data_IF_022178675426
#
_entry.id   IF_022178675426
#
_cell.length_a   1.000
_cell.length_b   1.000
_cell.length_c   1.000
_cell.angle_alpha   90.00
_cell.angle_beta   90.00
_cell.angle_gamma   90.00
#
_symmetry.space_group_name_H-M   'P 1'
#
loop_
_entity.id
_entity.type
_entity.pdbx_description
1 polymer ?
#
# COMPACT_ATOMS: atom_id res chain seq x y z
N UNK A 1 9.97 5.30 7.67
CA UNK A 1 8.61 6.53 7.90
C UNK A 1 7.91 7.38 7.05
N UNK A 2 7.35 7.32 6.00
CA UNK A 2 6.75 8.02 5.27
C UNK A 2 5.42 8.42 5.70
N UNK A 3 4.98 8.47 6.56
CA UNK A 3 3.62 8.48 6.90
C UNK A 3 3.59 9.87 7.63
N UNK A 4 1.94 10.74 7.75
CA UNK A 4 2.24 11.74 8.37
C UNK A 4 2.98 12.00 9.82
N UNK A 5 3.51 13.09 9.92
CA UNK A 5 4.66 14.08 11.09
C UNK A 5 3.63 14.13 12.35
N UNK A 6 2.51 13.71 12.58
CA UNK A 6 1.64 13.73 13.49
C UNK A 6 1.57 12.33 14.50
N UNK A 7 1.86 12.83 16.13
CA UNK A 7 2.04 12.14 17.14
C UNK A 7 0.93 10.24 16.83
N UNK A 8 -0.02 10.78 16.63
CA UNK A 8 -0.64 9.61 16.59
C UNK A 8 -0.22 8.89 15.45
N UNK A 9 0.21 9.11 14.25
CA UNK A 9 0.23 8.23 13.13
C UNK A 9 1.54 7.74 13.85
N UNK A 10 2.50 8.28 13.77
CA UNK A 10 3.79 7.71 14.46
C UNK A 10 3.81 6.56 15.45
N UNK A 11 2.31 6.02 16.47
CA UNK A 11 2.74 5.22 17.54
C UNK A 11 1.55 4.46 16.67
N UNK A 12 0.67 5.02 15.87
CA UNK A 12 0.28 3.83 15.00
C UNK A 12 0.96 3.01 14.17
N UNK A 13 2.15 3.67 13.15
CA UNK A 13 2.95 3.17 12.55
C UNK A 13 3.73 2.50 13.69
N UNK A 14 4.72 2.81 14.78
CA UNK A 14 5.27 1.92 15.38
C UNK A 14 4.42 0.84 15.63
N UNK A 15 2.98 0.84 16.40
CA UNK A 15 2.45 -0.08 16.62
C UNK A 15 2.29 -1.47 15.45
N UNK A 16 2.24 -0.78 14.52
CA UNK A 16 1.99 -2.42 13.32
C UNK A 16 3.11 -2.14 13.03
N UNK A 17 4.62 -1.84 13.16
CA UNK A 17 5.73 -2.26 12.97
C UNK A 17 6.44 -3.20 13.91
N UNK A 18 5.87 -2.72 15.06
CA UNK A 18 6.86 -3.26 16.70
C UNK A 18 5.49 -4.69 16.63
N UNK A 19 4.54 -4.89 16.74
CA UNK A 19 2.77 -5.44 16.54
C UNK A 19 3.16 -6.95 15.96
N UNK A 20 2.43 -7.33 16.33
CA UNK A 20 2.65 -8.66 16.35
C UNK A 20 2.06 -8.73 14.07
N UNK A 21 2.89 -9.62 13.35
CA UNK A 21 3.26 -9.90 12.07
C UNK A 21 1.47 -10.28 11.81
N UNK A 22 0.88 -11.02 12.37
CA UNK A 22 -0.39 -11.33 12.15
C UNK A 22 -1.52 -11.28 13.41
N UNK A 23 -2.53 -10.25 13.05
CA UNK A 23 -3.70 -9.80 13.57
C UNK A 23 -4.55 -10.82 14.28
N UNK A 24 -5.35 -11.11 14.89
CA UNK A 24 -6.34 -11.14 14.98
C UNK A 24 -7.45 -10.28 15.67
N UNK A 25 -8.65 -10.32 14.99
CA UNK A 25 -9.33 -9.17 15.05
C UNK A 25 -10.42 -9.86 16.32
N UNK A 26 -11.09 -8.73 16.84
CA UNK A 26 -11.82 -9.28 17.91
C UNK A 26 -13.27 -10.10 17.47
N UNK A 27 -13.54 -9.35 16.64
CA UNK A 27 -15.11 -9.12 15.89
C UNK A 27 -14.24 -9.41 13.93
N UNK A 28 -15.28 -10.05 13.53
CA UNK A 28 -15.52 -9.94 12.28
C UNK A 28 -15.97 -8.21 11.74
N UNK A 29 -16.95 -8.02 12.67
CA UNK A 29 -16.89 -6.75 12.68
C UNK A 29 -15.43 -5.55 12.97
N UNK A 30 -14.63 -5.84 13.68
CA UNK A 30 -13.64 -5.37 13.48
C UNK A 30 -12.78 -5.08 12.01
N UNK A 31 -12.51 -6.28 11.70
CA UNK A 31 -11.88 -6.97 10.40
C UNK A 31 -12.71 -6.07 9.40
N UNK A 32 -13.75 -6.12 8.98
CA UNK A 32 -14.60 -4.91 8.11
C UNK A 32 -14.29 -3.48 7.68
N UNK A 33 -14.43 -3.26 9.26
CA UNK A 33 -13.95 -1.81 9.70
C UNK A 33 -12.81 -1.45 9.40
N UNK A 34 -10.99 -2.44 9.47
CA UNK A 34 -9.65 -2.01 9.30
C UNK A 34 -9.61 -2.63 7.71
N UNK A 35 -10.48 -3.44 7.19
CA UNK A 35 -10.57 -3.86 5.57
C UNK A 35 -11.34 -2.05 4.80
N UNK A 36 -11.88 -1.69 5.52
CA UNK A 36 -12.86 -0.38 5.32
C UNK A 36 -11.43 0.80 4.95
N UNK A 37 -10.34 0.87 5.96
CA UNK A 37 -9.29 1.93 5.80
C UNK A 37 -8.48 1.73 5.27
N UNK A 38 -8.11 0.48 4.58
CA UNK A 38 -6.57 -0.08 3.71
C UNK A 38 -6.46 0.53 2.84
N UNK A 39 -7.00 2.02 2.24
CA UNK A 39 -6.50 1.92 0.97
C UNK A 39 -5.89 1.53 -0.22
N UNK A 40 -4.80 2.03 -0.17
CA UNK A 40 -4.04 1.19 -1.23
C UNK A 40 -2.90 0.10 -0.86
N UNK A 41 -2.69 0.08 0.23
CA UNK A 41 -1.88 -0.97 1.08
C UNK A 41 -3.25 -2.28 0.35
N UNK A 42 -2.41 -3.46 0.60
CA UNK A 42 -2.69 -4.86 0.77
C UNK A 42 -3.39 -5.60 2.33
N UNK A 43 -4.03 -6.32 2.63
CA UNK A 43 -4.81 -6.91 3.65
C UNK A 43 -4.92 -8.89 3.35
N UNK A 44 -4.34 -9.61 3.69
CA UNK A 44 -4.25 -10.92 3.36
C UNK A 44 -5.00 -11.04 4.91
N UNK A 45 -6.18 -12.25 4.59
CA UNK A 45 -7.11 -12.13 5.46
C UNK A 45 -7.02 -14.08 5.25
N UNK A 46 -6.56 -14.69 6.34
CA UNK A 46 -6.97 -15.76 6.17
C UNK A 46 -8.06 -16.55 7.31
N UNK A 47 -8.94 -17.42 6.83
CA UNK A 47 -9.87 -17.97 8.15
C UNK A 47 -10.27 -19.46 7.80
N UNK A 48 -9.82 -19.92 8.84
CA UNK A 48 -9.81 -21.24 9.07
C UNK A 48 -9.71 -21.78 10.21
N UNK A 49 -8.22 -23.07 9.97
CA UNK A 49 -8.15 -23.84 11.59
C UNK A 49 -7.02 -23.48 12.22
N UNK A 50 -6.76 -23.66 12.99
CA UNK A 50 -5.36 -23.54 13.77
C UNK A 50 -4.23 -23.79 12.96
N UNK A 51 -4.17 -24.51 12.35
CA UNK A 51 -3.03 -25.02 11.43
C UNK A 51 -2.35 -23.87 10.15
N UNK A 52 -3.73 -23.58 9.75
CA UNK A 52 -3.71 -21.95 8.43
C UNK A 52 -2.92 -21.15 9.72
N UNK A 53 -3.50 -21.14 10.57
CA UNK A 53 -3.02 -19.90 11.66
C UNK A 53 -2.03 -19.75 11.28
N UNK A 54 -0.61 -20.97 11.80
CA UNK A 54 0.41 -21.08 12.57
C UNK A 54 1.14 -20.83 11.00
N UNK A 55 0.71 -21.61 9.48
CA UNK A 55 1.40 -21.27 8.59
C UNK A 55 1.44 -20.06 7.96
N UNK A 56 0.57 -19.09 8.09
CA UNK A 56 0.48 -18.07 8.15
C UNK A 56 0.90 -16.79 9.14
N UNK A 57 1.07 -16.77 10.29
CA UNK A 57 1.90 -16.58 11.07
C UNK A 57 3.37 -16.60 11.19
N UNK A 58 3.75 -17.66 10.89
CA UNK A 58 5.13 -17.52 10.29
C UNK A 58 5.76 -16.70 8.68
N UNK A 59 4.69 -16.66 7.80
CA UNK A 59 4.93 -16.68 6.29
C UNK A 59 4.90 -14.52 6.64
N UNK A 60 3.69 -14.36 7.62
CA UNK A 60 3.72 -12.82 7.97
C UNK A 60 5.02 -11.96 8.76
N UNK A 61 5.62 -13.54 9.10
CA UNK A 61 6.97 -12.83 9.83
C UNK A 61 7.80 -12.69 8.81
N UNK A 62 8.41 -13.43 8.29
CA UNK A 62 9.01 -13.24 6.42
C UNK A 62 8.44 -11.86 5.55
N UNK A 63 7.14 -11.76 5.59
CA UNK A 63 6.60 -11.22 4.46
C UNK A 63 5.85 -9.85 5.12
N UNK A 64 6.27 -9.04 5.86
CA UNK A 64 5.69 -7.65 6.71
C UNK A 64 5.25 -6.92 5.59
N UNK A 65 6.72 -6.84 4.55
CA UNK A 65 6.50 -5.93 3.27
C UNK A 65 5.25 -6.06 2.43
N UNK A 66 4.95 -7.31 2.57
CA UNK A 66 3.87 -7.81 1.23
C UNK A 66 2.53 -7.14 1.91
N UNK A 67 2.14 -6.86 2.93
CA UNK A 67 1.01 -6.13 3.58
C UNK A 67 0.85 -6.71 4.77
N UNK A 68 -0.64 -6.26 5.21
CA UNK A 68 -0.55 -6.75 7.32
C UNK A 68 -1.82 -8.02 6.54
N UNK A 69 -1.56 -8.56 7.57
CA UNK A 69 -1.90 -10.27 7.95
C UNK A 69 -3.01 -10.20 9.22
N UNK A 70 -3.76 -10.91 8.97
CA UNK A 70 -5.27 -10.88 9.50
C UNK A 70 -5.34 -12.45 9.69
N UNK A 71 -6.14 -12.97 10.78
CA UNK A 71 -6.51 -14.13 10.87
C UNK A 71 -7.78 -14.22 11.94
N UNK A 72 -9.01 -14.93 11.27
CA UNK A 72 -10.43 -14.98 12.00
C UNK A 72 -10.42 -16.10 11.81
N UNK A 73 -11.32 -16.70 13.57
CA UNK A 73 -11.21 -18.28 13.42
C UNK A 73 -12.50 -18.45 13.09
N UNK A 74 -12.60 -19.64 12.20
CA UNK A 74 -13.68 -19.88 11.53
C UNK A 74 -14.42 -20.21 12.25
N UNK A 75 -16.28 -20.87 12.36
CA UNK A 75 -16.59 -21.22 12.45
C UNK A 75 -16.66 -22.94 12.76
N UNK A 76 -16.83 -23.96 13.43
CA UNK A 76 -16.84 -25.68 13.46
C UNK A 76 -17.24 -26.07 11.76
N UNK A 77 -16.27 -26.70 10.42
CA UNK A 77 -17.02 -27.17 9.46
C UNK A 77 -16.77 -26.29 8.09
N UNK A 78 -15.77 -24.98 8.48
CA UNK A 78 -15.70 -23.90 7.43
C UNK A 78 -14.63 -24.07 7.01
N UNK A 79 -14.62 -23.86 5.72
CA UNK A 79 -13.40 -24.04 4.88
C UNK A 79 -12.19 -23.66 5.10
N UNK A 80 -10.85 -23.83 5.16
CA UNK A 80 -9.75 -22.91 5.04
C UNK A 80 -9.83 -22.05 3.50
N UNK A 81 -9.65 -20.75 3.78
CA UNK A 81 -9.95 -19.51 3.00
C UNK A 81 -8.79 -18.42 3.37
N UNK A 82 -7.71 -18.48 2.20
CA UNK A 82 -7.09 -17.23 2.17
C UNK A 82 -7.75 -15.92 1.26
N UNK A 83 -7.52 -15.04 1.72
CA UNK A 83 -8.17 -13.78 0.89
C UNK A 83 -7.04 -12.53 1.02
N UNK A 84 -6.36 -12.30 -0.59
CA UNK A 84 -6.12 -10.82 -0.61
C UNK A 84 -7.05 -9.99 -1.16
N UNK A 85 -6.94 -9.10 -0.09
CA UNK A 85 -8.26 -7.96 -0.43
C UNK A 85 -6.89 -6.72 -1.14
N UNK A 86 -7.46 -5.78 -2.31
CA UNK A 86 -6.18 -5.28 -2.36
C UNK A 86 -6.89 -4.27 -3.07
N UNK A 87 -6.17 -3.04 -4.04
CA UNK A 87 -6.60 -1.87 -4.53
C UNK A 87 -8.19 -1.44 -4.25
N UNK A 88 -8.98 -0.85 -5.35
CA UNK A 88 -9.98 -0.27 -5.16
C UNK A 88 -11.40 -1.36 -4.79
N UNK A 89 -11.43 -2.39 -3.79
CA UNK A 89 -11.87 -3.37 -3.49
C UNK A 89 -11.99 -4.62 -3.95
N UNK A 90 -11.00 -4.79 -4.96
CA UNK A 90 -10.42 -6.02 -5.04
C UNK A 90 -10.06 -7.18 -4.10
N UNK A 91 -10.49 -8.60 -4.38
CA UNK A 91 -10.57 -9.63 -3.65
C UNK A 91 -9.92 -10.64 -4.39
N UNK A 92 -8.77 -11.36 -4.30
CA UNK A 92 -8.60 -12.55 -4.67
C UNK A 92 -8.32 -13.42 -3.63
N UNK A 93 -8.64 -15.12 -3.93
CA UNK A 93 -9.15 -15.92 -2.72
C UNK A 93 -7.97 -17.15 -3.48
N UNK A 94 -7.65 -17.68 -2.20
CA UNK A 94 -7.04 -19.13 -2.46
C UNK A 94 -7.82 -19.95 -1.46
N UNK A 95 -8.37 -21.67 -2.27
CA UNK A 95 -9.07 -22.13 -1.27
C UNK A 95 -8.47 -23.85 -1.44
N UNK A 96 -9.39 -24.55 -0.88
CA UNK A 96 -9.38 -26.16 -1.22
C UNK A 96 -7.55 -26.83 -0.55
N UNK A 97 -7.03 -27.64 -1.05
CA UNK A 97 -5.81 -28.14 -1.09
C UNK A 97 -4.40 -26.96 -1.00
N UNK A 98 -4.60 -25.95 -2.13
CA UNK A 98 -3.87 -24.87 -2.02
C UNK A 98 -3.32 -23.96 -1.11
N UNK A 99 -4.46 -24.17 0.09
CA UNK A 99 -4.81 -23.11 1.40
C UNK A 99 -3.09 -24.20 2.50
N UNK A 100 -3.48 -25.12 2.17
CA UNK A 100 -2.66 -26.09 3.33
C UNK A 100 -1.26 -26.27 2.66
N UNK A 101 -0.52 -25.72 1.67
CA UNK A 101 0.40 -26.20 1.16
C UNK A 101 1.12 -24.68 1.41
N UNK A 102 2.23 -24.84 2.03
CA UNK A 102 2.63 -23.03 2.39
C UNK A 102 3.38 -22.51 1.01
N UNK A 103 4.42 -23.28 0.31
CA UNK A 103 4.62 -22.80 -1.16
C UNK A 103 4.10 -21.72 -2.19
N UNK A 104 2.60 -22.65 -2.23
CA UNK A 104 1.31 -21.75 -3.08
C UNK A 104 1.10 -21.36 -2.06
N UNK A 105 0.67 -20.79 -0.33
CA UNK A 105 0.45 -20.04 -0.08
C UNK A 105 1.29 -18.79 0.01
N UNK A 106 2.74 -18.95 -0.11
CA UNK A 106 3.66 -17.97 -0.11
C UNK A 106 3.71 -17.21 -1.81
N UNK A 107 3.56 -18.13 -2.76
CA UNK A 107 3.63 -17.94 -3.67
C UNK A 107 2.22 -16.41 -4.40
N UNK A 108 0.94 -17.30 -3.70
CA UNK A 108 -0.36 -16.31 -3.81
C UNK A 108 0.17 -14.78 -3.26
N UNK A 109 0.59 -14.83 -1.46
CA UNK A 109 1.07 -14.03 -0.96
C UNK A 109 1.43 -12.66 -1.90
N UNK A 110 2.57 -13.26 -2.79
CA UNK A 110 3.92 -12.73 -3.53
C UNK A 110 3.14 -12.05 -4.92
N UNK A 111 2.10 -12.86 -5.37
CA UNK A 111 1.90 -12.60 -6.84
C UNK A 111 0.48 -11.49 -6.23
N UNK A 112 -0.33 -11.54 -5.64
CA UNK A 112 -1.45 -10.70 -4.84
C UNK A 112 -0.68 -9.87 -3.84
N UNK A 113 0.35 -9.46 -3.91
CA UNK A 113 0.90 -8.26 -2.97
C UNK A 113 0.83 -6.84 -3.36
N UNK A 114 0.74 -6.54 -5.38
CA UNK A 114 -0.13 -5.47 -5.56
C UNK A 114 -1.39 -6.10 -6.82
N UNK A 115 -2.19 -4.89 -6.48
CA UNK A 115 -3.60 -5.02 -7.37
C UNK A 115 -2.96 -5.07 -8.94
N UNK A 116 -3.63 -5.07 -10.00
CA UNK A 116 -2.95 -5.09 -11.46
C UNK A 116 -3.33 -3.82 -11.96
N UNK A 117 -4.18 -3.01 -11.02
CA UNK A 117 -4.12 -1.44 -11.32
C UNK A 117 -4.69 -1.43 -9.65
N UNK A 118 -3.89 -0.47 -9.04
CA UNK A 118 -3.72 0.37 -7.90
C UNK A 118 -3.36 1.83 -7.68
N UNK A 119 -3.81 2.10 -6.46
CA UNK A 119 -3.25 3.41 -5.69
C UNK A 119 -1.69 2.98 -5.27
N UNK A 120 -0.61 4.02 -6.05
CA UNK A 120 0.74 3.79 -4.85
C UNK A 120 0.78 4.88 -4.44
N UNK A 121 1.50 4.59 -3.26
CA UNK A 121 1.55 5.50 -1.98
C UNK A 121 3.17 5.13 -1.59
N UNK A 122 3.39 5.85 -0.29
CA UNK A 122 4.62 4.96 0.14
C UNK A 122 4.90 4.21 0.82
N UNK A 123 3.92 3.38 1.09
CA UNK A 123 4.02 2.37 1.76
C UNK A 123 4.32 0.92 0.97
N UNK A 124 3.83 1.24 0.05
CA UNK A 124 3.55 -0.23 -1.40
C UNK A 124 4.95 0.50 -2.67
N UNK A 125 4.85 1.42 -2.61
CA UNK A 125 5.89 1.95 -3.63
C UNK A 125 6.80 1.53 -4.13
N UNK A 126 7.90 0.85 -3.15
CA UNK A 126 8.67 0.15 -3.40
C UNK A 126 8.65 -1.35 -3.77
N UNK A 127 7.19 -2.28 -3.66
CA UNK A 127 6.99 -3.30 -4.19
C UNK A 127 6.52 -2.85 -5.91
N UNK A 128 6.15 -1.82 -6.05
CA UNK A 128 5.63 -1.54 -8.07
C UNK A 128 7.25 -1.29 -8.43
N UNK A 129 8.53 -0.72 -7.68
CA UNK A 129 9.44 -0.39 -8.31
C UNK A 129 10.02 -2.07 -8.62
N UNK A 130 10.36 -3.06 -7.89
CA UNK A 130 10.56 -4.09 -7.74
C UNK A 130 10.30 -4.75 -8.54
N UNK A 131 8.84 -4.70 -9.50
CA UNK A 131 7.91 -5.29 -10.28
C UNK A 131 8.42 -4.17 -11.74
N UNK A 132 9.25 -3.06 -11.92
CA UNK A 132 8.82 -2.82 -12.49
C UNK A 132 10.32 -2.53 -13.27
N UNK A 133 10.57 -3.90 -13.94
CA UNK A 133 11.97 -4.22 -14.58
C UNK A 133 12.11 -3.61 -16.04
N UNK A 134 10.80 -3.55 -16.72
CA UNK A 134 10.53 -2.76 -17.93
C UNK A 134 10.80 -1.21 -18.04
N UNK A 135 9.58 -1.33 -16.92
CA UNK A 135 9.05 0.01 -16.88
C UNK A 135 7.53 0.42 -16.18
N UNK A 136 6.77 1.25 -15.98
CA UNK A 136 5.77 2.00 -14.82
C UNK A 136 4.52 2.35 -16.10
N UNK A 137 3.73 2.00 -15.84
CA UNK A 137 2.41 2.61 -16.49
C UNK A 137 1.77 3.34 -15.10
N UNK A 138 1.71 5.12 -15.46
CA UNK A 138 1.28 5.95 -14.37
C UNK A 138 -0.45 6.14 -15.15
N UNK A 139 -1.57 6.66 -14.47
CA UNK A 139 -2.29 7.03 -14.92
C UNK A 139 -2.99 8.62 -13.81
N UNK A 140 -2.90 9.91 -14.06
CA UNK A 140 -2.94 10.48 -14.03
C UNK A 140 -4.29 11.02 -13.81
N UNK A 141 -5.13 11.30 -12.66
CA UNK A 141 -6.60 11.53 -13.44
C UNK A 141 -6.75 13.37 -12.08
N UNK A 142 -7.59 13.81 -12.11
CA UNK A 142 -7.83 15.49 -11.67
C UNK A 142 -7.32 15.10 -10.30
N UNK A 143 -7.18 16.39 -9.78
CA UNK A 143 -6.66 16.06 -8.06
C UNK A 143 -8.28 16.01 -7.54
N UNK A 144 -9.28 16.90 -8.34
CA UNK A 144 -10.65 17.16 -7.56
C UNK A 144 -11.71 15.95 -7.81
N UNK A 145 -11.33 14.94 -8.78
CA UNK A 145 -12.20 14.19 -9.06
C UNK A 145 -11.03 12.63 -8.81
N UNK A 146 -10.23 12.19 -8.28
CA UNK A 146 -9.34 11.28 -8.42
C UNK A 146 -9.89 9.86 -8.45
N UNK A 147 -10.41 10.02 -6.69
CA UNK A 147 -11.25 8.22 -6.53
C UNK A 147 -12.37 8.41 -8.05
N UNK A 148 -13.50 9.61 -8.05
CA UNK A 148 -14.04 8.85 -8.75
C UNK A 148 -14.07 8.45 -10.12
N UNK A 149 -12.80 9.35 -10.43
CA UNK A 149 -12.36 8.35 -12.03
C UNK A 149 -11.33 7.30 -12.23
N UNK A 150 -10.94 6.86 -11.06
CA UNK A 150 -10.50 6.30 -10.84
C UNK A 150 -11.29 5.11 -10.68
N UNK A 151 -12.72 4.87 -9.85
CA UNK A 151 -13.31 3.75 -9.80
C UNK A 151 -13.91 3.60 -11.32
N UNK A 152 -14.26 4.53 -11.74
CA UNK A 152 -14.77 4.83 -13.14
C UNK A 152 -14.30 4.42 -14.36
N UNK A 153 -13.01 4.23 -14.29
CA UNK A 153 -11.92 3.47 -15.03
C UNK A 153 -11.20 2.59 -14.48
N UNK A 154 -11.51 1.73 -13.65
CA UNK A 154 -10.66 1.28 -13.12
C UNK A 154 -10.56 -0.85 -13.43
N UNK A 155 -12.11 -0.70 -14.51
CA UNK A 155 -11.95 -1.88 -15.49
C UNK A 155 -11.45 -1.62 -16.75
N UNK A 156 -10.68 -0.28 -17.28
CA UNK A 156 -10.13 -0.13 -18.26
C UNK A 156 -8.99 -0.23 -17.68
N UNK A 157 -8.19 0.48 -16.87
CA UNK A 157 -7.01 0.03 -16.92
C UNK A 157 -6.61 -1.65 -15.84
N UNK A 158 -7.54 -2.06 -15.18
CA UNK A 158 -7.32 -3.47 -14.80
C UNK A 158 -6.95 -4.08 -16.41
N UNK A 159 -7.17 -4.05 -17.54
CA UNK A 159 -7.65 -4.47 -18.81
C UNK A 159 -6.41 -4.32 -19.57
N UNK A 160 -5.73 -2.84 -19.50
CA UNK A 160 -4.52 -2.65 -19.98
C UNK A 160 -3.32 -3.61 -19.22
N UNK A 161 -3.56 -3.36 -17.63
CA UNK A 161 -2.40 -4.24 -16.89
C UNK A 161 -2.32 -6.14 -17.05
N UNK A 162 -3.24 -5.87 -17.09
CA UNK A 162 -3.35 -7.77 -17.92
C UNK A 162 -2.60 -8.02 -19.11
N UNK A 163 -2.77 -6.95 -20.22
CA UNK A 163 -2.74 -6.95 -21.70
C UNK A 163 -0.93 -6.45 -21.58
N UNK A 164 -0.59 -6.10 -20.64
CA UNK A 164 1.09 -5.54 -20.75
C UNK A 164 1.73 -5.50 -19.51
N UNK A 165 1.35 -6.74 -18.77
CA UNK A 165 2.11 -7.41 -17.40
C UNK A 165 3.31 -6.89 -17.13
N UNK A 166 4.37 -7.08 -17.70
CA UNK A 166 5.55 -6.24 -17.77
C UNK A 166 5.55 -4.85 -17.29
N UNK A 167 4.30 -3.88 -17.24
CA UNK A 167 4.56 -2.76 -16.95
C UNK A 167 3.58 -2.76 -15.68
N UNK A 168 3.97 -2.44 -14.28
CA UNK A 168 3.32 -2.16 -13.29
C UNK A 168 2.11 -1.17 -13.50
N UNK A 169 1.20 -1.19 -13.52
CA UNK A 169 -0.20 -0.02 -13.65
C UNK A 169 -0.59 0.28 -12.37
N UNK A 170 -0.11 2.02 -12.63
CA UNK A 170 -0.69 2.25 -11.30
C UNK A 170 -1.40 3.70 -10.73
N UNK A 171 -2.32 4.39 -10.00
CA UNK A 171 -2.48 5.46 -10.31
C UNK A 171 -1.72 6.28 -8.69
N UNK A 172 -1.79 7.68 -8.73
CA UNK A 172 -1.36 8.05 -7.06
C UNK A 172 -2.25 9.58 -7.16
N UNK A 173 -2.41 9.38 -5.79
CA UNK A 173 -3.55 10.86 -5.32
C UNK A 173 -2.63 12.08 -5.91
N UNK A 174 -3.22 12.67 -7.04
CA UNK A 174 -2.25 13.83 -7.70
C UNK A 174 -2.54 15.14 -6.54
N UNK A 175 -3.27 14.81 -5.54
CA UNK A 175 -3.57 16.50 -4.65
C UNK A 175 -2.43 16.18 -3.54
N UNK A 176 -1.93 14.74 -3.20
CA UNK A 176 -1.09 14.29 -2.57
C UNK A 176 0.30 14.77 -2.97
N UNK A 177 0.41 14.31 -3.95
CA UNK A 177 1.65 13.80 -4.83
C UNK A 177 2.11 15.05 -5.96
N UNK A 178 1.41 16.30 -5.87
CA UNK A 178 1.31 17.16 -6.88
C UNK A 178 2.72 17.66 -7.46
N UNK A 179 3.89 17.96 -6.60
CA UNK A 179 5.18 18.10 -7.14
C UNK A 179 5.63 16.78 -7.66
N UNK A 180 5.45 15.51 -7.46
CA UNK A 180 6.23 14.61 -7.74
C UNK A 180 5.34 14.47 -9.25
N UNK A 181 3.70 14.39 -9.24
CA UNK A 181 3.58 14.07 -11.02
C UNK A 181 3.70 15.36 -12.02
N UNK A 182 4.04 16.62 -11.34
CA UNK A 182 4.59 17.93 -11.90
C UNK A 182 5.97 17.37 -12.29
N UNK A 183 6.53 17.30 -11.69
CA UNK A 183 8.49 17.37 -11.34
C UNK A 183 8.44 16.13 -12.47
N UNK A 184 8.38 14.93 -11.70
CA UNK A 184 8.97 13.42 -12.48
C UNK A 184 7.83 13.08 -13.61
N UNK A 185 6.58 13.48 -13.71
CA UNK A 185 5.80 12.52 -14.27
C UNK A 185 5.61 13.86 -15.60
N UNK A 186 5.52 14.95 -15.79
CA UNK A 186 5.72 15.93 -16.28
C UNK A 186 4.11 16.69 -16.32
N UNK A 187 3.45 15.49 -15.64
CA UNK A 187 1.69 16.04 -15.95
C UNK A 187 1.36 17.34 -15.36
N UNK A 188 1.15 18.43 -16.22
CA UNK A 188 0.19 19.39 -15.92
C UNK A 188 -1.44 19.19 -16.17
N UNK A 189 -1.51 18.62 -16.98
CA UNK A 189 -2.95 18.29 -17.68
C UNK A 189 -3.90 16.95 -17.16
N UNK A 190 -4.88 17.16 -16.79
CA UNK A 190 -5.28 15.92 -16.54
C UNK A 190 -6.55 15.64 -17.22
N UNK A 191 -7.22 14.43 -17.69
CA UNK A 191 -6.60 12.93 -16.93
C UNK A 191 -5.26 12.79 -18.03
N UNK A 192 -4.50 12.29 -17.55
CA UNK A 192 -3.16 11.75 -18.49
C UNK A 192 -2.70 10.06 -18.05
N UNK A 193 -1.68 9.67 -19.29
CA UNK A 193 -1.40 8.30 -18.59
C UNK A 193 0.22 8.83 -19.16
N UNK A 194 0.87 8.30 -18.40
CA UNK A 194 2.49 8.06 -18.71
C UNK A 194 3.16 6.77 -18.62
N UNK A 195 3.75 6.41 -19.55
CA UNK A 195 4.78 4.84 -19.87
C UNK A 195 6.02 6.08 -19.78
N UNK A 196 6.28 5.45 -18.82
CA UNK A 196 8.11 5.16 -18.21
C UNK A 196 8.64 3.56 -18.51
N UNK A 197 9.74 3.61 -19.59
CA UNK A 197 10.09 2.48 -20.23
C UNK A 197 11.84 2.22 -20.15
N UNK A 198 12.06 1.65 -19.30
CA UNK A 198 13.39 1.43 -18.71
C UNK A 198 13.41 0.40 -17.36
N UNK A 199 14.62 -0.26 -16.51
CA UNK A 199 14.68 -0.76 -15.36
C UNK A 199 14.45 0.22 -14.49
N UNK A 200 13.51 0.60 -13.64
CA UNK A 200 13.15 1.26 -12.68
C UNK A 200 13.39 1.04 -11.34
N UNK A 201 14.07 -0.77 -10.96
CA UNK A 201 14.10 -1.44 -10.26
C UNK A 201 15.71 -1.27 -10.03
N UNK A 202 16.40 -1.17 -10.74
CA UNK A 202 17.94 -0.43 -10.63
C UNK A 202 18.66 0.31 -11.07
N UNK A 203 19.39 1.17 -9.88
CA UNK A 203 19.66 1.86 -9.37
C UNK A 203 21.01 2.35 -10.65
N UNK A 204 21.35 1.29 -11.38
CA UNK A 204 22.46 1.54 -12.39
C UNK A 204 22.12 1.37 -13.78
N UNK A 205 20.79 1.64 -14.03
CA UNK A 205 19.83 1.82 -15.13
C UNK A 205 20.30 3.75 -15.94
N UNK A 206 20.41 3.27 -17.51
CA UNK A 206 20.02 4.85 -17.52
C UNK A 206 18.44 4.99 -17.42
N UNK A 207 18.79 6.75 -17.12
CA UNK A 207 17.24 6.73 -16.66
C UNK A 207 16.25 6.83 -17.72
N UNK A 208 14.50 6.50 -17.45
CA UNK A 208 13.89 5.50 -17.82
C UNK A 208 13.58 6.51 -18.43
N UNK A 209 13.06 6.40 -20.05
CA UNK A 209 12.41 6.76 -21.54
C UNK A 209 11.31 7.08 -21.09
N UNK A 210 10.48 8.46 -21.00
CA UNK A 210 9.00 9.07 -20.52
C UNK A 210 8.15 8.93 -21.99
N UNK A 211 6.92 8.57 -21.90
CA UNK A 211 5.87 8.49 -23.26
C UNK A 211 4.54 9.12 -21.94
N UNK A 212 4.23 10.01 -22.78
CA UNK A 212 2.76 11.15 -22.10
C UNK A 212 1.75 11.24 -23.26
N UNK A 213 1.15 10.60 -22.85
CA UNK A 213 -0.31 10.66 -23.55
C UNK A 213 -1.79 11.09 -22.44
N UNK A 214 -2.10 12.51 -23.20
CA UNK A 214 -3.18 13.33 -22.39
C UNK A 214 -4.52 12.70 -23.40
N UNK A 215 -5.63 12.35 -22.62
CA UNK A 215 -6.48 11.47 -22.31
C UNK A 215 -7.71 13.03 -22.26
N UNK A 216 -8.81 12.84 -23.20
CA UNK A 216 -10.09 13.46 -23.19
C UNK A 216 -11.26 12.46 -22.20
N UNK A 217 -11.20 12.99 -21.14
CA UNK A 217 -12.63 11.80 -20.68
C UNK A 217 -13.33 10.98 -20.83
N UNK A 218 -14.21 11.57 -22.46
CA UNK A 218 -14.90 10.39 -23.19
C UNK A 218 -13.73 9.33 -24.06
N UNK A 219 -12.39 9.31 -24.01
CA UNK A 219 -11.64 8.78 -24.86
C UNK A 219 -11.07 8.03 -24.01
N UNK A 220 -11.06 7.70 -22.64
CA UNK A 220 -10.11 6.68 -21.97
C UNK A 220 -10.74 5.38 -21.72
N UNK A 221 -10.33 4.67 -23.17
CA UNK A 221 -10.65 3.29 -23.50
C UNK A 221 -9.49 2.25 -22.93
N UNK A 222 -9.85 0.98 -23.01
CA UNK A 222 -9.13 -0.36 -23.14
C UNK A 222 -7.95 -0.08 -24.69
N UNK A 223 -8.96 -0.04 -25.74
CA UNK A 223 -7.93 0.12 -26.90
C UNK A 223 -7.55 1.36 -27.23
N UNK A 224 -7.52 2.65 -26.75
CA UNK A 224 -6.97 3.73 -26.93
C UNK A 224 -5.56 3.41 -26.45
N UNK A 225 -5.89 3.08 -25.01
CA UNK A 225 -4.51 3.24 -23.96
C UNK A 225 -3.50 1.98 -24.81
N UNK A 226 -4.29 0.54 -24.63
CA UNK A 226 -3.06 -0.17 -25.33
C UNK A 226 -2.91 0.27 -27.36
N UNK A 227 -3.62 0.29 -27.54
CA UNK A 227 -3.18 0.92 -29.19
C UNK A 227 -1.80 2.06 -28.37
N UNK A 228 -1.82 3.00 -27.99
CA UNK A 228 -0.62 4.32 -27.51
C UNK A 228 0.35 3.35 -26.97
N UNK A 229 0.42 2.05 -25.72
CA UNK A 229 1.59 1.73 -25.51
C UNK A 229 1.86 0.71 -26.41
N UNK A 230 1.37 0.52 -27.74
CA UNK A 230 1.79 -0.64 -28.41
C UNK A 230 2.75 0.29 -29.79
N UNK A 231 2.46 1.21 -30.22
CA UNK A 231 2.93 2.39 -30.47
C UNK A 231 4.14 3.17 -29.99
N UNK A 232 4.11 2.99 -28.81
CA UNK A 232 5.37 3.64 -28.00
C UNK A 232 6.42 2.44 -28.16
N UNK A 233 5.80 1.07 -27.83
CA UNK A 233 6.73 -0.08 -27.61
C UNK A 233 7.41 -0.27 -29.34
N UNK A 234 6.52 -0.29 -30.78
CA UNK A 234 6.76 0.14 -31.61
C UNK A 234 8.02 1.33 -32.30
N UNK A 235 8.46 2.37 -31.37
CA UNK A 235 9.30 3.40 -31.70
C UNK A 235 8.58 4.39 -32.76
N UNK A 236 7.43 4.52 -32.22
CA UNK A 236 6.29 5.44 -33.59
C UNK A 236 5.83 6.39 -32.50
N UNK A 237 6.08 6.44 -30.95
CA UNK A 237 5.69 7.87 -30.47
C UNK A 237 6.62 8.46 -30.05
N UNK A 238 7.13 9.68 -29.85
CA UNK A 238 8.09 10.51 -29.46
C UNK A 238 8.07 10.24 -28.20
N UNK A 239 9.59 10.68 -27.55
CA UNK A 239 9.50 10.52 -26.14
C UNK A 239 9.27 12.12 -25.74
N UNK A 240 9.00 12.26 -24.55
CA UNK A 240 8.28 13.67 -24.27
C UNK A 240 9.81 14.11 -22.96
N UNK A 241 10.50 14.80 -24.19
CA UNK A 241 11.66 15.98 -23.70
C UNK A 241 11.70 17.25 -22.55
N UNK A 242 10.08 17.43 -22.75
CA UNK A 242 9.57 18.45 -21.95
C UNK A 242 10.92 18.62 -20.30
N UNK A 243 10.64 17.34 -19.62
CA UNK A 243 10.99 17.23 -18.29
C UNK A 243 12.67 17.32 -18.73
N UNK A 244 13.73 17.19 -19.70
CA UNK A 244 15.33 17.32 -19.44
C UNK A 244 15.35 18.66 -19.18
N UNK A 245 14.85 19.40 -19.62
CA UNK A 245 15.16 20.78 -20.12
C UNK A 245 14.28 21.76 -18.68
N UNK A 246 13.93 20.96 -17.73
CA UNK A 246 13.38 21.69 -16.20
C UNK A 246 14.82 21.16 -15.30
N UNK A 247 15.54 20.30 -15.23
CA UNK A 247 17.00 20.20 -14.68
C UNK A 247 17.87 20.94 -15.43
N UNK A 248 18.06 21.25 -16.39
CA UNK A 248 19.03 21.83 -17.31
C UNK A 248 19.19 23.16 -16.28
N UNK A 249 18.14 23.87 -16.06
CA UNK A 249 17.96 25.52 -16.00
C UNK A 249 18.22 26.01 -14.19
N UNK A 250 18.28 24.76 -13.77
CA UNK A 250 18.15 24.79 -12.06
C UNK A 250 19.82 24.64 -11.03
N UNK A 251 21.06 24.27 -12.26
CA UNK A 251 22.41 24.36 -12.01
C UNK A 251 22.84 25.79 -12.19
N UNK A 252 21.81 26.56 -12.69
CA UNK A 252 23.07 27.55 -13.62
C UNK A 252 22.94 28.87 -12.87
N UNK A 253 22.45 29.21 -11.03
CA UNK A 253 22.65 30.45 -10.34
C UNK A 253 22.66 30.33 -8.77
N UNK A 254 24.37 29.46 -8.74
CA UNK A 254 24.25 29.75 -7.30
C UNK A 254 26.14 30.40 -7.71
N UNK A 255 26.08 31.31 -8.35
CA UNK A 255 27.49 32.16 -8.71
C UNK A 255 27.46 32.58 -7.56
N UNK A 256 28.82 32.83 -6.20
CA UNK A 256 29.35 33.50 -5.52
C UNK A 256 28.56 34.57 -4.66
N UNK A 257 27.65 34.29 -4.09
CA UNK A 257 27.62 35.19 -2.70
C UNK A 257 28.77 34.30 -1.64
N UNK A 258 29.73 34.78 -1.92
CA UNK A 258 31.01 34.68 -0.70
C UNK A 258 30.67 35.17 0.69
N UNK A 259 30.47 34.42 1.32
CA UNK A 259 29.98 34.18 2.66
C UNK A 259 30.83 34.79 3.27
N UNK A 260 31.42 36.30 3.98
CA UNK A 260 32.47 36.50 4.57
C UNK A 260 32.34 35.67 5.82
N UNK A 261 33.94 35.18 5.71
CA UNK A 261 34.65 33.86 6.78
C UNK A 261 34.38 35.21 7.55
N UNK A 262 33.71 34.93 8.85
CA UNK A 262 34.04 35.57 10.14
C UNK A 262 34.72 34.43 10.94
N UNK A 263 36.33 34.61 10.62
CA UNK A 263 37.21 34.41 11.83
C UNK A 263 36.71 34.51 13.13
N UNK A 264 36.28 33.53 13.29
CA UNK A 264 36.01 32.91 15.36
C UNK A 264 36.82 32.60 15.84
N UNK A 265 38.02 33.54 16.37
CA UNK A 265 38.80 32.90 17.63
C UNK A 265 38.49 32.64 18.52
N UNK A 266 38.24 31.29 18.77
CA UNK A 266 37.99 30.79 20.42
C UNK A 266 39.12 30.40 20.52
N UNK A 267 39.79 30.78 21.77
CA UNK A 267 40.56 30.38 22.96
C UNK A 267 40.18 29.68 24.07
N UNK A 268 39.79 28.71 23.99
CA UNK A 268 39.68 28.26 25.38
C UNK A 268 39.86 27.29 25.92
N UNK A 269 41.31 27.40 26.50
CA UNK A 269 42.14 26.83 27.61
C UNK A 269 41.62 25.68 28.05
N UNK A 270 42.71 24.53 28.42
CA UNK A 270 42.82 23.63 29.25
C UNK A 270 41.79 23.69 30.70
N UNK A 271 40.98 23.08 31.18
CA UNK A 271 41.29 22.69 32.27
C UNK A 271 40.47 21.28 32.65
N UNK A 272 40.94 20.16 33.05
CA UNK A 272 41.16 19.87 34.46
C UNK A 272 39.46 18.81 34.99
N UNK A 273 40.06 18.13 35.68
CA UNK A 273 38.75 16.98 36.97
C UNK A 273 38.25 16.07 36.33
N UNK A 274 38.23 14.50 36.13
CA UNK A 274 38.57 13.81 37.53
C UNK A 274 37.52 13.39 38.38
N UNK A 275 37.51 12.31 38.64
CA UNK A 275 36.73 11.36 39.67
C UNK A 275 35.37 10.49 39.46
N UNK A 276 35.73 9.28 39.25
CA UNK A 276 34.46 8.42 38.74
C UNK A 276 34.28 8.21 40.33
N UNK A 277 33.07 6.84 40.64
CA UNK A 277 32.38 6.67 41.84
C UNK A 277 31.76 5.18 41.30
N UNK A 278 32.56 4.00 41.42
CA UNK A 278 32.10 2.66 41.72
C UNK A 278 31.00 3.10 42.97
N UNK A 279 29.65 2.69 42.65
CA UNK A 279 29.27 1.99 43.79
C UNK A 279 28.27 1.17 43.51
N UNK A 280 28.66 -0.40 44.13
CA UNK A 280 28.16 -1.81 43.95
C UNK A 280 27.37 -1.33 45.57
N UNK A 281 26.49 -1.88 45.58
CA UNK A 281 25.71 -1.97 46.63
C UNK A 281 24.05 -2.49 46.96
N UNK A 282 23.91 -3.72 47.33
CA UNK A 282 22.88 -4.94 47.95
C UNK A 282 21.07 -4.21 48.11
N UNK A 283 20.85 -5.26 47.54
CA UNK A 283 19.89 -6.19 48.46
C UNK A 283 18.45 -5.52 49.12
N UNK A 284 17.51 -5.51 49.10
CA UNK A 284 16.24 -5.94 49.98
C UNK A 284 15.04 -6.15 49.22
N UNK A 285 14.10 -8.03 49.74
CA UNK A 285 13.21 -7.96 50.24
C UNK A 285 12.55 -7.60 50.20
N UNK A 286 11.08 -8.72 49.76
CA UNK A 286 9.76 -8.34 49.33
C UNK A 286 8.82 -7.62 49.82
N UNK A 287 7.59 -7.48 49.17
CA UNK A 287 6.46 -7.09 49.88
C UNK A 287 4.96 -8.10 49.28
N UNK A 288 5.05 -9.11 49.53
CA UNK A 288 3.53 -9.50 49.30
C UNK A 288 2.35 -8.58 49.08
N UNK A 289 1.61 -8.64 48.47
CA UNK A 289 0.33 -8.09 48.06
C UNK A 289 -0.41 -8.52 47.48
N UNK A 290 -1.61 -9.30 48.58
CA UNK A 290 -2.54 -10.30 47.87
C UNK A 290 -3.41 -9.13 48.03
N UNK A 291 -4.38 -9.12 46.81
CA UNK A 291 -5.92 -8.61 46.43
C UNK A 291 -6.50 -8.99 45.95
N UNK A 292 -7.07 -9.83 46.45
CA UNK A 292 -8.80 -10.93 46.69
C UNK A 292 -9.82 -10.18 45.17
N UNK A 293 -10.28 -11.27 44.98
CA UNK A 293 -11.56 -11.20 43.97
C UNK A 293 -12.64 -10.99 44.32
N UNK A 294 -13.32 -10.14 44.33
CA UNK A 294 -15.16 -10.51 44.54
C UNK A 294 -15.59 -9.47 43.28
N UNK A 295 -16.47 -10.08 42.59
CA UNK A 295 -17.57 -9.71 41.63
C UNK A 295 -18.13 -11.01 41.35
N UNK A 296 -19.26 -11.34 41.51
CA UNK A 296 -20.16 -10.72 40.16
C UNK A 296 -21.97 -10.86 40.96
N UNK A 297 -22.29 -9.46 40.34
CA UNK A 297 -23.58 -9.77 40.73
C UNK A 297 -24.66 -9.18 39.74
N UNK A 298 -25.32 -9.99 39.12
CA UNK A 298 -26.67 -9.72 38.23
C UNK A 298 -27.22 -8.88 37.40
N UNK A 299 -26.82 -8.59 36.12
CA UNK A 299 -28.36 -8.18 35.10
C UNK A 299 -29.37 -8.91 35.92
N UNK A 300 -31.10 -8.18 35.36
CA UNK A 300 -31.00 -7.82 33.81
C UNK A 300 -32.06 -6.67 33.10
N UNK A 301 -32.59 -6.55 32.09
CA UNK A 301 -33.43 -6.64 31.02
C UNK A 301 -34.43 -5.24 31.16
N UNK A 302 -34.86 -4.69 30.66
CA UNK A 302 -36.16 -4.47 29.15
C UNK A 302 -35.37 -2.92 28.41
N UNK A 303 -35.37 -3.54 26.74
CA UNK A 303 -36.55 -3.65 25.98
C UNK A 303 -37.27 -2.89 26.02
N UNK A 304 -37.54 -1.75 24.91
CA UNK A 304 -38.71 -1.33 23.99
C UNK A 304 -37.99 -0.84 22.58
N UNK A 305 -38.09 -1.39 21.53
CA UNK A 305 -38.47 -0.44 20.26
C UNK A 305 -39.02 -1.04 19.16
N UNK A 306 -40.25 -0.87 19.12
CA UNK A 306 -40.80 -1.70 17.80
C UNK A 306 -41.19 -0.96 16.88
N UNK A 307 -41.40 -1.41 15.35
CA UNK A 307 -41.96 -1.12 14.17
C UNK A 307 -41.03 0.06 13.47
N UNK A 308 -41.20 0.10 11.93
CA UNK A 308 -41.93 -0.92 11.26
C UNK A 308 -41.06 -0.61 9.83
N UNK A 309 -40.67 -1.59 8.82
CA UNK A 309 -41.54 -2.51 8.10
C UNK A 309 -41.72 -1.33 6.39
N UNK A 310 -40.79 -1.47 5.67
CA UNK A 310 -41.38 -1.56 3.70
C UNK A 310 -40.44 -1.46 3.01
N UNK A 311 -39.82 -1.95 2.18
CA UNK A 311 -40.54 -3.05 0.79
C UNK A 311 -39.90 -2.49 -0.19
N UNK A 312 -38.81 -3.79 -0.73
CA UNK A 312 -38.59 -3.40 -1.80
C UNK A 312 -37.53 -5.37 -2.43
N UNK A 313 -38.93 -5.96 -3.54
CA UNK A 313 -38.82 -7.56 -4.05
C UNK A 313 -38.36 -6.94 -5.53
N UNK A 314 -36.87 -7.22 -6.34
CA UNK A 314 -36.88 -7.29 -7.90
C UNK A 314 -35.80 -7.47 -7.57
N UNK A 315 -34.46 -8.65 -7.50
CA UNK A 315 -35.66 -9.97 -8.82
C UNK A 315 -34.56 -10.31 -10.08
N UNK A 316 -33.00 -10.95 -10.01
CA UNK A 316 -32.96 -11.30 -11.54
C UNK A 316 -31.24 -12.26 -11.34
N UNK A 317 -31.39 -12.69 -12.13
CA UNK A 317 -30.08 -13.79 -12.67
C UNK A 317 -29.00 -13.86 -12.30
N UNK A 318 -28.83 -15.46 -11.84
CA UNK A 318 -27.30 -16.54 -11.57
C UNK A 318 -26.87 -15.84 -13.16
N UNK A 319 -25.44 -15.92 -13.22
CA UNK A 319 -24.98 -16.97 -14.32
C UNK A 319 -24.29 -18.40 -14.55
N UNK A 320 -24.75 -18.97 -15.64
CA UNK A 320 -24.17 -20.55 -15.32
C UNK A 320 -22.53 -20.09 -15.68
N UNK A 321 -21.67 -20.52 -15.05
CA UNK A 321 -20.01 -20.99 -15.65
C UNK A 321 -19.78 -21.69 -16.72
N UNK A 322 -19.72 -21.61 -17.90
CA UNK A 322 -19.04 -22.36 -19.04
C UNK A 322 -17.42 -22.52 -18.82
N UNK A 323 -17.52 -24.04 -18.63
CA UNK A 323 -15.67 -24.65 -18.46
C UNK A 323 -15.49 -24.30 -20.37
N UNK A 324 -13.97 -23.94 -20.20
CA UNK A 324 -13.56 -24.01 -21.78
C UNK A 324 -12.16 -25.19 -20.65
N UNK A 325 -12.28 -26.16 -22.11
CA UNK A 325 -10.93 -27.24 -21.87
C UNK A 325 -9.74 -26.89 -22.55
#
# INVERSE_FOLDING_TARGET
YGGGRQNESLVAWVEEAIGPALTVPASENSLQVALKKRRASTYFVARGSAQLRELIGGLAESHRSLGAFYFSEATEGTANVLQAHRGFGEIAELTGEDVADGAKVEQFLKDEALPAFGEVDDENYAGYLQRATEGMLWVCFHPDSFIDDTTRYLSVFKKVATEFRQFPTACLDTRVYQEHVKEELGVTDFPAVVLQVGNLASEDSETPKRYRLQLAPEGITTEAVSTWISEVLAGKVEEDEELEELDADGEGSEEGQETPEEEDDDPYDEDSADEGASVEGAAASGVSGDTSAEGPSSAPNALVAEGAAEGYAQGAATPTAARVA
#
